data_IF_057892867348
#
_entry.id   IF_057892867348
#
_cell.length_a   1.000
_cell.length_b   1.000
_cell.length_c   1.000
_cell.angle_alpha   90.00
_cell.angle_beta   90.00
_cell.angle_gamma   90.00
#
_symmetry.space_group_name_H-M   'P 1'
#
loop_
_entity.id
_entity.type
_entity.pdbx_description
1 polymer ?
#
# COMPACT_ATOMS: atom_id res chain seq x y z
N UNK A 1 -12.76 2.37 -11.42
CA UNK A 1 -11.59 2.57 -11.54
C UNK A 1 -10.69 1.29 -12.57
N UNK A 2 -9.76 2.36 -13.40
CA UNK A 2 -8.60 1.71 -14.67
C UNK A 2 -7.85 1.09 -13.42
N UNK A 3 -7.02 2.23 -12.78
CA UNK A 3 -6.06 1.46 -12.00
C UNK A 3 -5.73 1.92 -10.77
N UNK A 4 -6.86 1.42 -9.75
CA UNK A 4 -7.07 1.16 -8.77
C UNK A 4 -5.83 1.04 -7.89
N UNK A 5 -5.35 1.76 -6.32
CA UNK A 5 -4.73 1.27 -5.48
C UNK A 5 -5.26 1.74 -4.21
N UNK A 6 -4.65 1.03 -3.06
CA UNK A 6 -4.68 0.96 -1.62
C UNK A 6 -3.67 1.59 -0.39
N UNK A 7 -3.92 2.41 -0.07
CA UNK A 7 -3.16 2.81 1.39
C UNK A 7 -3.25 2.64 2.46
N UNK A 8 -2.73 1.84 2.99
CA UNK A 8 -3.21 1.14 4.56
C UNK A 8 -2.49 2.14 5.79
N UNK A 9 -2.78 2.46 6.93
CA UNK A 9 -2.10 2.85 7.65
C UNK A 9 -2.46 1.77 8.75
N UNK A 10 -1.82 2.91 10.53
CA UNK A 10 -2.06 2.03 11.45
C UNK A 10 -3.38 1.26 11.89
N UNK A 11 -4.18 2.32 11.78
CA UNK A 11 -6.02 1.91 11.90
C UNK A 11 -6.21 0.73 11.72
N UNK A 12 -5.48 0.32 10.77
CA UNK A 12 -5.86 -0.95 9.81
C UNK A 12 -5.35 -2.66 10.31
N UNK A 13 -5.03 -2.11 11.49
CA UNK A 13 -3.88 -3.57 11.82
C UNK A 13 -5.01 -4.45 12.21
N UNK A 14 -5.91 -4.13 12.89
CA UNK A 14 -6.91 -5.26 13.25
C UNK A 14 -7.45 -5.55 12.24
N UNK A 15 -7.51 -5.21 10.98
CA UNK A 15 -8.64 -5.51 9.70
C UNK A 15 -7.38 -5.99 8.42
N UNK A 16 -5.82 -6.60 8.91
CA UNK A 16 -5.28 -7.19 8.37
C UNK A 16 -5.82 -8.45 6.99
N UNK A 17 -6.74 -8.81 7.72
CA UNK A 17 -7.37 -10.00 7.14
C UNK A 17 -8.13 -9.59 5.75
N UNK A 18 -9.26 -8.69 6.16
CA UNK A 18 -10.36 -7.78 5.38
C UNK A 18 -9.32 -7.08 4.42
N UNK A 19 -8.46 -6.51 4.45
CA UNK A 19 -6.96 -5.81 3.65
C UNK A 19 -6.42 -6.53 2.70
N UNK A 20 -5.96 -7.84 3.44
CA UNK A 20 -5.68 -9.22 2.37
C UNK A 20 -6.58 -9.69 1.14
N UNK A 21 -8.21 -9.63 1.79
CA UNK A 21 -9.30 -10.33 1.09
C UNK A 21 -9.46 -9.10 -0.13
N UNK A 22 -9.41 -8.06 0.12
CA UNK A 22 -9.83 -6.59 -0.46
C UNK A 22 -8.73 -6.51 -1.74
N UNK A 23 -6.88 -6.66 -1.10
CA UNK A 23 -5.90 -6.70 -2.27
C UNK A 23 -6.54 -7.95 -3.35
N UNK A 24 -6.94 -8.99 -2.94
CA UNK A 24 -7.11 -10.19 -3.71
C UNK A 24 -8.45 -9.74 -4.90
N UNK A 25 -9.36 -9.06 -4.39
CA UNK A 25 -10.46 -8.63 -5.12
C UNK A 25 -10.41 -7.35 -6.10
N UNK A 26 -9.59 -7.10 -5.18
CA UNK A 26 -9.12 -5.94 -6.97
C UNK A 26 -8.09 -5.59 -7.46
N UNK A 27 -7.37 -6.87 -7.36
CA UNK A 27 -5.99 -7.14 -8.23
C UNK A 27 -5.25 -5.83 -8.34
N UNK A 28 -5.29 -5.43 -7.12
CA UNK A 28 -4.36 -3.88 -7.11
C UNK A 28 -3.30 -4.03 -5.99
N UNK A 29 -2.55 -3.14 -6.69
CA UNK A 29 -1.38 -3.10 -5.44
C UNK A 29 -1.46 -2.39 -4.33
N UNK A 30 -1.19 -2.67 -2.78
CA UNK A 30 -0.91 -2.09 -1.39
C UNK A 30 0.15 -1.46 -1.46
N UNK A 31 0.07 -0.25 -0.60
CA UNK A 31 1.07 0.50 0.29
C UNK A 31 0.74 0.29 1.54
N UNK A 32 1.62 0.69 2.77
CA UNK A 32 1.56 0.57 3.96
C UNK A 32 1.78 2.14 4.46
N UNK A 33 1.47 2.65 5.26
CA UNK A 33 2.45 3.65 6.01
C UNK A 33 3.26 2.81 6.89
N UNK A 34 4.83 3.84 7.29
CA UNK A 34 5.30 3.38 8.50
C UNK A 34 4.96 2.72 9.71
N UNK A 35 4.26 3.34 10.29
CA UNK A 35 3.67 2.70 11.04
C UNK A 35 2.23 1.62 11.10
N UNK A 36 1.76 1.55 10.00
CA UNK A 36 0.82 0.71 9.63
C UNK A 36 1.50 -0.88 8.40
N UNK A 37 2.95 -0.79 9.10
CA UNK A 37 3.54 -1.76 7.94
C UNK A 37 2.72 -3.61 8.69
N UNK A 38 2.28 -3.60 9.89
CA UNK A 38 1.56 -4.86 10.18
C UNK A 38 -0.08 -5.50 9.22
N UNK A 39 -0.56 -4.17 9.11
CA UNK A 39 -1.85 -3.72 8.45
C UNK A 39 -1.84 -4.50 7.41
N UNK A 40 -1.20 -5.07 6.42
CA UNK A 40 -0.63 -6.43 5.19
C UNK A 40 0.17 -6.62 5.27
N UNK A 41 0.19 -8.51 4.84
CA UNK A 41 1.26 -9.09 4.31
C UNK A 41 2.19 -8.57 3.52
N UNK A 42 3.40 -8.73 4.31
CA UNK A 42 4.25 -7.76 3.84
C UNK A 42 5.25 -9.18 2.68
N UNK A 43 4.78 -10.44 2.78
CA UNK A 43 4.77 -11.57 1.61
C UNK A 43 4.06 -11.56 0.74
N UNK A 44 2.70 -10.64 0.75
CA UNK A 44 2.06 -10.87 -0.41
C UNK A 44 1.97 -10.16 -2.22
N UNK A 45 2.05 -10.91 -2.69
CA UNK A 45 2.60 -10.76 -3.71
C UNK A 45 2.20 -9.42 -4.62
N UNK A 46 0.84 -8.68 -4.00
CA UNK A 46 0.26 -7.11 -4.32
C UNK A 46 0.86 -6.33 -3.48
N UNK A 47 1.51 -6.52 -2.22
CA UNK A 47 2.45 -5.58 -1.33
C UNK A 47 3.30 -4.99 -2.20
N UNK A 48 3.20 -3.57 -2.63
CA UNK A 48 4.54 -3.05 -3.13
C UNK A 48 5.10 -2.61 -2.12
N UNK A 49 5.36 -2.16 -1.07
CA UNK A 49 6.02 -1.57 0.11
C UNK A 49 5.35 -0.49 1.04
N UNK A 50 6.13 -0.07 1.26
CA UNK A 50 5.15 1.52 2.50
C UNK A 50 5.72 2.78 1.60
N UNK A 51 4.90 3.84 2.59
CA UNK A 51 5.15 5.30 2.15
C UNK A 51 4.34 5.40 0.69
N UNK A 52 4.17 6.89 0.27
CA UNK A 52 3.88 7.20 -1.25
C UNK A 52 4.57 8.81 -1.07
N UNK A 53 4.67 9.42 -2.03
CA UNK A 53 5.72 10.48 -3.12
C UNK A 53 7.22 10.06 -2.63
N UNK A 54 7.94 11.18 -2.52
CA UNK A 54 9.52 11.18 -2.13
C UNK A 54 9.38 10.08 -1.01
N UNK A 55 8.83 9.72 0.21
CA UNK A 55 9.28 8.29 0.90
C UNK A 55 9.05 7.07 0.09
N UNK A 56 8.32 6.92 -0.88
CA UNK A 56 7.95 5.61 -1.47
C UNK A 56 8.81 4.62 -1.56
N UNK A 57 9.06 3.50 -1.60
CA UNK A 57 9.72 2.81 -2.12
C UNK A 57 9.92 2.60 -3.89
N UNK A 58 10.62 2.17 -4.66
CA UNK A 58 10.50 2.18 -6.04
C UNK A 58 9.11 1.21 -6.54
N UNK A 59 9.24 0.30 -5.87
CA UNK A 59 8.05 -0.92 -6.47
C UNK A 59 6.76 0.13 -6.33
N UNK A 60 6.80 0.75 -4.76
CA UNK A 60 5.51 1.55 -4.78
C UNK A 60 5.33 2.57 -5.85
N UNK A 61 6.17 3.59 -5.62
CA UNK A 61 6.09 4.63 -6.84
C UNK A 61 5.82 4.49 -8.33
N UNK A 62 6.36 2.84 -8.78
CA UNK A 62 6.04 1.95 -10.16
C UNK A 62 4.85 1.94 -9.91
N UNK A 63 4.34 1.15 -8.71
CA UNK A 63 2.79 0.21 -9.29
C UNK A 63 1.99 1.71 -8.60
N UNK A 64 1.96 2.43 -8.32
CA UNK A 64 0.97 3.50 -7.94
C UNK A 64 1.45 4.37 -9.36
N UNK A 65 2.16 4.70 -10.40
CA UNK A 65 1.45 5.58 -11.61
C UNK A 65 1.48 5.46 -11.90
N UNK A 66 -0.08 6.80 -12.14
CA UNK A 66 -1.59 6.50 -13.18
C UNK A 66 -2.74 6.22 -11.86
N UNK A 67 -2.48 5.93 -11.13
CA UNK A 67 -3.34 5.37 -9.74
C UNK A 67 -4.57 6.69 -10.63
N UNK A 68 -5.89 6.38 -10.95
CA UNK A 68 -7.06 6.91 -10.97
C UNK A 68 -7.94 6.93 -9.63
N UNK A 69 -7.83 6.07 -8.93
CA UNK A 69 -8.63 6.11 -7.65
C UNK A 69 -7.64 5.50 -6.71
N UNK A 70 -7.63 5.75 -5.44
CA UNK A 70 -7.23 5.30 -4.35
C UNK A 70 -8.03 5.00 -3.38
N UNK A 71 -8.07 3.89 -2.56
CA UNK A 71 -8.65 3.88 -1.19
C UNK A 71 -7.66 3.76 0.09
N UNK A 72 -7.86 4.53 0.65
CA UNK A 72 -6.95 5.02 2.16
C UNK A 72 -8.02 4.54 2.88
N UNK A 73 -7.07 3.60 3.87
CA UNK A 73 -8.08 3.08 5.17
C UNK A 73 -6.85 3.45 6.21
N UNK A 74 -7.55 4.02 7.40
CA UNK A 74 -6.83 3.96 8.56
C UNK A 74 -5.64 4.98 8.65
N UNK A 75 -5.59 5.97 7.93
CA UNK A 75 -4.44 6.83 7.87
C UNK A 75 -4.40 8.05 7.61
N UNK A 76 -4.08 9.11 8.37
CA UNK A 76 -3.58 10.21 8.56
C UNK A 76 -2.99 11.13 7.67
N UNK A 77 -2.78 10.25 6.90
CA UNK A 77 -1.64 11.13 5.36
C UNK A 77 -0.48 12.11 6.32
N UNK A 78 0.08 11.56 7.20
CA UNK A 78 1.09 12.31 8.27
C UNK A 78 2.49 12.45 7.17
N UNK A 79 3.32 13.14 7.66
CA UNK A 79 4.44 14.14 6.88
C UNK A 79 5.78 12.33 6.42
N UNK A 80 5.76 11.69 7.31
CA UNK A 80 6.49 10.62 6.84
C UNK A 80 6.36 9.72 5.74
N UNK A 81 4.97 9.09 5.93
CA UNK A 81 4.12 8.52 5.29
C UNK A 81 3.94 8.97 3.57
N UNK A 82 3.90 10.51 3.41
CA UNK A 82 3.73 11.29 2.52
C UNK A 82 4.93 12.05 1.75
N UNK A 83 6.56 11.64 2.23
CA UNK A 83 7.30 12.24 2.15
C UNK A 83 7.33 13.60 2.08
N UNK A 84 6.95 14.03 3.12
CA UNK A 84 6.66 15.78 3.63
C UNK A 84 5.92 16.36 3.19
N UNK A 85 5.09 15.87 2.89
CA UNK A 85 3.68 16.11 2.24
C UNK A 85 3.99 16.46 0.62
N UNK A 86 4.53 15.83 0.29
CA UNK A 86 5.26 16.00 -1.14
C UNK A 86 4.22 15.11 -2.24
N UNK A 87 3.48 13.99 -1.82
CA UNK A 87 2.41 13.25 -2.31
C UNK A 87 0.97 13.93 -3.23
N UNK A 88 1.20 13.46 -4.60
CA UNK A 88 -0.14 14.25 -5.13
C UNK A 88 -1.45 13.10 -5.25
N UNK A 89 -2.37 12.68 -4.22
CA UNK A 89 -3.29 11.99 -4.59
C UNK A 89 -4.12 12.24 -5.87
N UNK A 90 -4.81 11.14 -6.41
CA UNK A 90 -5.93 11.19 -7.24
C UNK A 90 -6.92 11.67 -6.85
N UNK A 91 -7.63 12.70 -7.81
CA UNK A 91 -9.09 12.74 -7.69
C UNK A 91 -10.09 12.47 -6.80
N UNK A 92 -9.82 10.72 -7.03
CA UNK A 92 -10.62 9.74 -6.91
C UNK A 92 -10.14 9.17 -5.20
N UNK A 93 -9.98 10.15 -4.38
CA UNK A 93 -9.45 9.46 -3.27
C UNK A 93 -10.67 9.38 -2.12
N UNK A 94 -10.70 8.16 -2.06
CA UNK A 94 -12.05 7.30 -0.82
C UNK A 94 -10.97 6.83 0.68
N UNK A 95 -11.49 7.84 1.21
CA UNK A 95 -10.48 7.78 2.50
C UNK A 95 -11.28 6.91 4.19
N UNK A 96 -10.99 6.39 4.47
CA UNK A 96 -11.99 5.30 5.74
C UNK A 96 -11.17 5.87 7.04
N UNK A 97 -11.48 5.72 7.70
CA UNK A 97 -11.16 6.08 9.12
C UNK A 97 -12.17 5.85 10.28
N UNK A 98 -12.04 6.09 11.37
CA UNK A 98 -12.97 6.04 12.53
C UNK A 98 -12.87 7.61 12.92
N UNK A 99 -11.85 8.52 13.40
CA UNK A 99 -11.83 9.85 13.46
C UNK A 99 -11.82 10.47 12.16
N UNK A 100 -13.16 11.71 12.73
CA UNK A 100 -13.11 12.18 11.53
C UNK A 100 -12.77 13.40 10.95
N UNK A 101 -12.22 13.93 12.09
CA UNK A 101 -10.83 15.32 12.06
C UNK A 101 -9.69 14.73 11.13
N UNK A 102 -9.29 13.53 10.68
CA UNK A 102 -8.18 13.62 9.65
C UNK A 102 -9.02 13.40 8.34
N UNK A 103 -10.15 13.45 7.99
CA UNK A 103 -10.49 13.33 6.67
C UNK A 103 -10.53 15.09 5.88
N UNK A 104 -9.79 14.91 4.54
CA UNK A 104 -9.34 16.35 3.80
C UNK A 104 -8.48 17.29 4.81
N UNK A 105 -7.88 16.86 6.18
CA UNK A 105 -7.06 17.51 6.88
C UNK A 105 -5.21 17.48 6.37
N UNK A 106 -4.78 16.99 5.41
CA UNK A 106 -3.86 16.99 4.49
C UNK A 106 -3.92 16.66 2.82
N UNK A 107 -5.06 15.86 2.97
CA UNK A 107 -5.38 15.76 1.00
C UNK A 107 -7.24 15.60 0.93
N UNK A 108 -7.52 16.41 0.31
CA UNK A 108 -8.88 16.49 -0.07
C UNK A 108 -9.37 14.77 -0.22
N UNK A 109 -10.26 14.21 0.16
CA UNK A 109 -10.83 12.94 -0.08
C UNK A 109 -12.13 13.17 -1.13
N UNK A 110 -12.36 12.64 -2.29
CA UNK A 110 -13.57 12.76 -2.27
C UNK A 110 -14.96 11.61 -2.00
N UNK A 111 -14.36 10.96 -1.11
CA UNK A 111 -15.73 10.21 -0.59
C UNK A 111 -14.87 10.08 1.04
N UNK A 112 -15.66 10.08 1.84
CA UNK A 112 -15.36 10.23 3.42
C UNK A 112 -15.97 9.11 4.08
N UNK A 113 -15.51 8.06 4.31
CA UNK A 113 -15.98 6.87 5.03
C UNK A 113 -15.78 6.60 6.15
N UNK A 114 -16.87 7.50 7.86
CA UNK A 114 -16.38 7.63 8.96
C UNK A 114 -16.88 5.97 9.75
N UNK A 115 -15.75 5.19 10.35
CA UNK A 115 -16.35 3.85 10.48
C UNK A 115 -14.52 3.03 11.00
N UNK A 116 -15.34 1.93 11.98
CA UNK A 116 -14.01 1.19 12.06
C UNK A 116 -13.56 0.25 10.69
N UNK A 117 -12.25 0.73 10.61
CA UNK A 117 -11.63 -0.02 9.26
C UNK A 117 -11.90 -1.50 8.65
N UNK A 118 -12.42 -2.81 9.95
CA UNK A 118 -12.60 -3.87 9.55
C UNK A 118 -14.01 -4.16 9.45
N UNK A 119 -14.94 -2.89 10.23
CA UNK A 119 -16.51 -3.15 9.56
C UNK A 119 -16.41 -2.82 7.99
N UNK A 120 -16.00 -1.46 7.86
CA UNK A 120 -16.18 -0.82 6.50
C UNK A 120 -15.66 -1.87 5.68
N UNK A 121 -14.44 -2.41 5.71
CA UNK A 121 -13.75 -3.55 4.86
C UNK A 121 -14.58 -4.64 4.44
N UNK A 122 -15.40 -5.30 5.73
CA UNK A 122 -16.04 -6.20 5.54
C UNK A 122 -17.63 -5.63 4.64
N UNK A 123 -17.51 -4.57 5.06
CA UNK A 123 -19.00 -4.03 4.30
C UNK A 123 -18.74 -3.86 2.79
N UNK A 124 -17.78 -3.52 2.56
CA UNK A 124 -16.56 -3.03 1.06
C UNK A 124 -16.95 -4.51 -0.04
N UNK A 125 -16.27 -5.19 0.67
CA UNK A 125 -15.96 -6.86 0.30
C UNK A 125 -17.34 -7.75 0.12
N UNK A 126 -18.41 -7.59 1.29
CA UNK A 126 -19.95 -7.60 0.55
C UNK A 126 -20.25 -7.07 -0.45
N UNK A 127 -19.91 -5.35 -0.68
CA UNK A 127 -20.95 -5.12 -2.07
C UNK A 127 -19.83 -5.38 -3.05
N UNK A 128 -18.54 -6.00 -3.30
CA UNK A 128 -18.12 -6.04 -4.61
C UNK A 128 -18.66 -7.65 -5.01
N UNK A 129 -18.91 -8.42 -4.20
CA UNK A 129 -19.36 -9.80 -4.03
C UNK A 129 -18.33 -11.03 -4.11
N UNK A 130 -18.75 -11.58 -4.16
CA UNK A 130 -17.51 -12.93 -4.38
C UNK A 130 -16.49 -13.05 -4.80
N UNK A 131 -16.14 -12.53 -6.40
CA UNK A 131 -15.16 -13.08 -6.62
C UNK A 131 -14.93 -11.37 -7.53
N UNK A 132 -13.50 -11.69 -7.99
CA UNK A 132 -12.74 -10.60 -8.47
C UNK A 132 -13.37 -10.01 -10.16
N UNK A 133 -13.68 -9.38 -10.39
CA UNK A 133 -14.10 -8.83 -11.72
C UNK A 133 -13.03 -9.11 -12.91
N UNK A 134 -13.57 -9.56 -14.02
CA UNK A 134 -12.64 -10.13 -14.84
C UNK A 134 -11.55 -8.63 -15.70
N UNK A 135 -11.90 -7.48 -15.31
CA UNK A 135 -10.67 -6.41 -15.02
C UNK A 135 -9.64 -6.64 -13.71
N UNK A 136 -10.18 -7.02 -12.70
CA UNK A 136 -9.51 -7.22 -12.02
C UNK A 136 -7.95 -8.34 -12.32
N UNK A 137 -9.21 -9.43 -12.59
CA UNK A 137 -7.90 -10.69 -12.62
C UNK A 137 -7.27 -10.56 -13.93
N UNK A 138 -7.73 -9.69 -14.93
CA UNK A 138 -6.53 -9.65 -16.03
C UNK A 138 -5.52 -8.48 -16.00
N UNK A 139 -5.69 -7.67 -14.48
CA UNK A 139 -4.48 -6.49 -13.65
C UNK A 139 -3.59 -7.13 -13.05
N UNK A 140 -3.89 -8.33 -12.31
CA UNK A 140 -2.95 -8.96 -11.03
C UNK A 140 -1.70 -9.11 -11.47
N UNK A 141 -2.04 -10.48 -12.20
CA UNK A 141 -0.56 -10.66 -12.59
C UNK A 141 0.34 -9.74 -13.14
N UNK A 142 -0.33 -8.80 -13.69
CA UNK A 142 0.70 -7.82 -14.57
C UNK A 142 1.43 -6.76 -12.91
N UNK A 143 0.59 -6.68 -12.21
CA UNK A 143 0.98 -5.65 -10.69
C UNK A 143 2.27 -6.98 -10.11
N UNK A 144 1.83 -8.14 -10.35
CA UNK A 144 2.62 -8.78 -9.05
C UNK A 144 3.71 -8.96 -9.81
N UNK A 145 4.08 -8.87 -11.08
CA UNK A 145 5.09 -9.08 -11.70
C UNK A 145 5.99 -7.48 -11.62
N UNK A 146 5.38 -6.90 -11.91
CA UNK A 146 6.01 -5.32 -11.75
C UNK A 146 6.50 -5.00 -9.87
N UNK A 147 5.98 -5.58 -9.15
CA UNK A 147 5.99 -5.38 -7.74
C UNK A 147 7.51 -6.23 -7.74
N UNK A 148 6.92 -7.52 -8.02
CA UNK A 148 8.13 -8.60 -7.78
C UNK A 148 9.71 -8.14 -8.44
N UNK A 149 9.90 -7.56 -9.66
CA UNK A 149 10.24 -6.95 -10.54
C UNK A 149 11.30 -5.86 -9.52
N UNK A 150 10.47 -4.80 -8.93
CA UNK A 150 10.88 -3.75 -8.27
C UNK A 150 11.62 -4.02 -7.69
N UNK A 151 11.00 -5.01 -6.64
CA UNK A 151 11.84 -5.49 -5.45
C UNK A 151 13.08 -5.99 -5.00
N UNK A 152 12.91 -6.71 -6.41
CA UNK A 152 14.33 -7.67 -6.73
C UNK A 152 15.77 -6.73 -7.29
N UNK A 153 14.69 -5.59 -8.06
CA UNK A 153 16.12 -4.71 -8.28
C UNK A 153 16.58 -3.38 -7.44
N UNK A 154 15.70 -3.49 -6.29
CA UNK A 154 15.76 -2.57 -5.48
C UNK A 154 16.88 -3.42 -4.28
N UNK A 155 16.18 -4.70 -4.09
CA UNK A 155 17.43 -5.27 -3.31
C UNK A 155 18.65 -5.76 -3.69
N UNK A 156 19.11 -6.03 -4.95
CA UNK A 156 20.32 -5.80 -5.02
C UNK A 156 20.99 -4.51 -5.71
N UNK A 157 20.69 -3.87 -6.13
CA UNK A 157 21.10 -2.63 -5.84
C UNK A 157 21.75 -2.22 -4.31
N UNK A 158 20.72 -2.37 -3.51
CA UNK A 158 21.23 -2.83 -1.43
C UNK A 158 22.52 -3.75 -1.71
N UNK A 159 22.34 -4.77 -2.18
CA UNK A 159 23.30 -5.48 -1.73
C UNK A 159 24.38 -5.52 -2.35
N UNK A 160 24.25 -4.65 -3.56
CA UNK A 160 25.83 -4.14 -4.59
C UNK A 160 26.63 -2.91 -3.68
N UNK A 161 25.90 -2.24 -2.85
CA UNK A 161 26.27 -1.06 -2.25
C UNK A 161 27.32 -1.26 -1.62
N UNK A 162 28.50 -0.69 -2.39
CA UNK A 162 30.06 -0.40 -1.06
C UNK A 162 29.90 0.02 -0.23
N UNK A 163 30.03 -0.53 1.07
CA UNK A 163 29.58 0.05 2.58
C UNK A 163 31.31 0.01 3.34
N UNK A 164 32.60 0.25 2.35
CA UNK A 164 33.96 0.56 3.18
C UNK A 164 33.93 -0.13 4.69
N UNK A 165 33.74 -1.69 4.05
CA UNK A 165 34.10 -2.44 5.53
C UNK A 165 32.81 -2.52 6.47
N UNK A 166 32.19 -1.77 6.14
CA UNK A 166 31.07 -1.69 7.58
C UNK A 166 29.92 -2.62 7.16
N UNK A 167 28.90 -2.98 8.46
CA UNK A 167 28.04 -4.23 8.15
C UNK A 167 26.60 -3.14 7.30
N UNK A 168 26.81 -4.36 6.32
CA UNK A 168 25.66 -3.40 5.17
C UNK A 168 24.36 -3.82 6.01
N UNK A 169 22.90 -2.88 5.92
CA UNK A 169 22.21 -3.31 6.51
C UNK A 169 21.67 -4.84 5.55
N UNK A 170 21.43 -4.10 4.12
CA UNK A 170 20.69 -5.50 3.35
C UNK A 170 21.39 -6.78 3.61
N UNK A 171 22.72 -6.75 3.49
CA UNK A 171 23.16 -8.12 3.89
C UNK A 171 23.05 -8.78 5.50
N UNK A 172 22.63 -7.62 5.98
CA UNK A 172 22.43 -8.24 7.60
C UNK A 172 21.34 -8.96 7.65
N UNK A 173 20.12 -8.45 6.73
CA UNK A 173 18.80 -8.83 7.05
C UNK A 173 18.61 -9.82 5.85
N UNK A 174 19.58 -9.95 4.79
CA UNK A 174 19.64 -11.05 3.68
C UNK A 174 20.56 -12.51 4.30
N UNK A 175 20.78 -12.08 5.55
CA UNK A 175 21.48 -13.34 6.14
C UNK A 175 20.75 -13.52 7.40
N UNK A 176 20.39 -12.88 7.95
CA UNK A 176 19.18 -13.53 9.03
C UNK A 176 17.96 -14.33 8.12
N UNK A 177 17.58 -14.03 7.38
CA UNK A 177 16.37 -14.57 6.64
C UNK A 177 16.74 -15.94 6.31
N UNK A 178 17.93 -16.52 6.51
CA UNK A 178 18.44 -17.60 5.98
C UNK A 178 18.49 -18.33 6.97
N UNK A 179 18.42 -18.06 8.31
CA UNK A 179 18.79 -18.79 9.27
C UNK A 179 17.43 -19.79 9.28
#
# INVERSE_FOLDING_TARGET
ARAPTTCVGWGAVDAAHEVAMLAERLGAPFATTLQGVSAFPANHPLHAGFCLGRAAVPAVEKSFAGTDCMLAVGTRFGEIATGSYGWAPPASLIHVDINPAVFSANYPAAVALEGDAKVVLQLLLQALGAAPSSAAAGRRAQVEAMIREQKAAYLEEWLRHDTQGRVSPARFFASLRRQ
#
